data_IF_962727289025
#
_entry.id   IF_962727289025
#
_cell.length_a   1.000
_cell.length_b   1.000
_cell.length_c   1.000
_cell.angle_alpha   90.00
_cell.angle_beta   90.00
_cell.angle_gamma   90.00
#
_symmetry.space_group_name_H-M   'P 1'
#
loop_
_entity.id
_entity.type
_entity.pdbx_description
1 polymer ?
#
# COMPACT_ATOMS: atom_id res chain seq x y z
N UNK A 1 -0.88 -14.74 -1.30
CA UNK A 1 -0.70 -15.44 -0.59
C UNK A 1 -0.96 -15.41 0.77
N UNK A 2 -0.03 -14.86 1.46
CA UNK A 2 0.12 -14.23 2.69
C UNK A 2 -1.18 -13.96 3.32
N UNK A 3 -1.52 -12.78 2.75
CA UNK A 3 -3.02 -12.47 3.25
C UNK A 3 -4.41 -13.69 3.43
N UNK A 4 -4.05 -14.34 2.24
CA UNK A 4 -5.41 -15.14 2.31
C UNK A 4 -5.34 -16.24 3.74
N UNK A 5 -3.75 -16.40 3.71
CA UNK A 5 -3.45 -17.69 4.82
C UNK A 5 -3.76 -17.02 6.20
N UNK A 6 -3.40 -15.63 6.23
CA UNK A 6 -3.88 -14.87 7.67
C UNK A 6 -5.29 -14.61 7.71
N UNK A 7 -5.74 -14.48 7.02
CA UNK A 7 -7.44 -14.60 7.05
C UNK A 7 -7.83 -15.67 7.11
N UNK A 8 -7.59 -17.09 6.51
CA UNK A 8 -8.10 -18.19 6.89
C UNK A 8 -7.66 -18.07 8.06
N UNK A 9 -6.76 -18.41 8.80
CA UNK A 9 -6.51 -18.68 10.31
C UNK A 9 -7.50 -17.04 11.33
N UNK A 10 -7.86 -16.72 10.70
CA UNK A 10 -9.19 -15.69 10.90
C UNK A 10 -8.56 -14.09 11.55
N UNK A 11 -7.09 -13.96 11.10
CA UNK A 11 -5.95 -12.80 11.63
C UNK A 11 -6.63 -11.73 10.29
N UNK A 12 -6.31 -10.31 10.78
CA UNK A 12 -6.36 -9.23 10.05
C UNK A 12 -5.03 -8.75 10.40
N UNK A 13 -4.41 -7.98 9.08
CA UNK A 13 -3.32 -7.61 9.52
C UNK A 13 -3.45 -6.54 9.81
N UNK A 14 -4.79 -5.74 10.03
CA UNK A 14 -4.82 -4.78 10.72
C UNK A 14 -4.27 -3.21 9.65
N UNK A 15 -4.86 -3.32 8.38
CA UNK A 15 -4.37 -2.58 7.60
C UNK A 15 -3.08 -2.09 7.50
N UNK A 16 -2.08 -2.48 8.17
CA UNK A 16 -0.70 -2.44 8.00
C UNK A 16 0.35 -2.71 6.76
N UNK A 17 -0.38 -3.17 5.67
CA UNK A 17 -0.05 -3.78 4.27
C UNK A 17 0.76 -2.62 3.65
N UNK A 18 2.08 -2.54 3.63
CA UNK A 18 2.64 -1.84 2.64
C UNK A 18 3.55 -1.96 2.91
N UNK A 19 4.11 -1.49 1.21
CA UNK A 19 6.05 -1.61 0.81
C UNK A 19 6.83 -2.05 1.81
N UNK A 20 6.78 -1.35 3.08
CA UNK A 20 7.85 -1.57 3.93
C UNK A 20 7.47 -2.15 4.90
N UNK A 21 6.45 -3.25 5.30
CA UNK A 21 5.50 -4.57 5.71
C UNK A 21 5.78 -5.75 4.83
N UNK A 22 6.28 -5.58 3.44
CA UNK A 22 6.78 -6.68 2.52
C UNK A 22 8.08 -6.85 2.43
N UNK A 23 8.61 -8.03 2.69
CA UNK A 23 10.16 -8.57 2.96
C UNK A 23 10.37 -8.92 1.56
N UNK A 24 11.29 -9.36 1.27
CA UNK A 24 12.07 -9.77 -0.08
C UNK A 24 12.50 -10.94 0.97
N UNK A 25 12.09 -12.18 0.38
CA UNK A 25 12.95 -13.13 0.62
C UNK A 25 14.47 -13.46 0.52
N UNK A 26 15.32 -13.06 0.60
CA UNK A 26 16.74 -13.05 0.15
C UNK A 26 17.09 -14.87 -0.12
N UNK A 27 18.18 -14.60 -1.03
CA UNK A 27 18.69 -15.83 -1.83
C UNK A 27 19.30 -16.55 -0.24
N UNK A 28 19.01 -17.80 -0.63
CA UNK A 28 19.28 -19.03 0.36
C UNK A 28 21.23 -19.09 0.49
N UNK A 29 21.81 -18.44 -0.29
CA UNK A 29 23.49 -18.48 -0.09
C UNK A 29 23.58 -17.46 1.19
N UNK A 30 22.71 -16.33 1.42
CA UNK A 30 22.93 -15.52 2.53
C UNK A 30 23.15 -16.33 3.80
N UNK A 31 22.05 -17.31 3.62
CA UNK A 31 22.09 -17.76 4.95
C UNK A 31 22.87 -18.49 5.71
N UNK A 32 23.91 -18.73 4.91
CA UNK A 32 25.53 -19.52 5.03
C UNK A 32 26.95 -18.77 4.69
N UNK A 33 26.51 -17.28 5.24
CA UNK A 33 27.46 -16.07 5.28
C UNK A 33 27.45 -16.42 6.96
N UNK A 34 28.81 -16.06 7.49
CA UNK A 34 29.25 -14.95 8.65
C UNK A 34 28.67 -13.56 8.71
N UNK A 35 28.33 -12.66 9.42
CA UNK A 35 28.25 -11.77 9.68
C UNK A 35 29.82 -10.89 8.71
N UNK A 36 30.73 -11.38 9.74
CA UNK A 36 32.20 -10.91 8.72
C UNK A 36 32.11 -10.89 6.77
N UNK A 37 31.47 -11.89 6.83
CA UNK A 37 31.25 -12.46 5.18
C UNK A 37 30.05 -11.73 4.54
N UNK A 38 29.25 -11.49 5.28
CA UNK A 38 28.00 -10.45 4.92
C UNK A 38 28.44 -9.10 4.55
N UNK A 39 29.70 -8.74 5.64
CA UNK A 39 29.91 -6.92 5.49
C UNK A 39 30.95 -7.19 4.07
N UNK A 40 31.87 -8.15 4.29
CA UNK A 40 32.82 -8.29 2.74
C UNK A 40 32.73 -7.87 1.51
N UNK A 41 31.12 -8.43 1.40
CA UNK A 41 30.43 -9.07 0.14
C UNK A 41 29.48 -7.07 -0.05
N UNK A 42 28.93 -6.97 1.34
CA UNK A 42 27.82 -6.20 0.78
C UNK A 42 28.61 -4.31 1.86
N UNK A 43 29.76 -4.75 2.04
CA UNK A 43 29.93 -3.69 3.01
C UNK A 43 29.32 -3.54 4.52
N UNK A 44 29.90 -3.01 5.33
CA UNK A 44 29.51 -3.14 6.76
C UNK A 44 28.58 -1.63 6.95
N UNK A 45 27.56 -1.93 8.19
CA UNK A 45 26.89 -0.51 8.50
C UNK A 45 27.83 0.61 8.18
N UNK A 46 27.17 1.56 7.85
CA UNK A 46 28.18 3.24 8.48
C UNK A 46 27.66 3.54 9.45
N UNK A 47 28.47 3.67 10.40
CA UNK A 47 27.77 4.58 11.41
C UNK A 47 27.86 6.29 11.60
N UNK A 48 26.64 6.75 11.93
CA UNK A 48 26.15 8.38 11.95
C UNK A 48 26.23 8.38 13.30
N UNK A 49 27.63 9.83 13.66
CA UNK A 49 27.31 10.16 14.89
C UNK A 49 26.20 10.55 15.34
N UNK A 50 25.69 10.32 17.23
CA UNK A 50 25.12 11.17 17.27
C UNK A 50 25.13 12.36 18.11
N UNK A 51 24.63 13.32 17.67
CA UNK A 51 24.87 14.93 18.05
C UNK A 51 24.00 15.75 18.83
N UNK A 52 24.33 16.10 19.59
CA UNK A 52 23.07 16.88 20.02
C UNK A 52 22.77 18.53 19.22
N UNK A 53 21.54 19.06 19.15
CA UNK A 53 21.13 20.15 18.48
C UNK A 53 22.42 21.44 18.90
N UNK A 54 22.30 21.38 20.34
CA UNK A 54 23.01 22.46 20.86
C UNK A 54 24.43 22.29 20.73
N UNK A 55 24.78 21.54 20.04
CA UNK A 55 26.43 21.69 19.87
C UNK A 55 27.22 20.74 20.78
N UNK A 56 26.84 20.78 22.55
CA UNK A 56 27.05 20.15 23.17
C UNK A 56 27.37 18.56 22.98
N UNK A 57 28.69 17.65 24.06
CA UNK A 57 28.89 16.29 23.93
C UNK A 57 27.44 15.70 24.43
N UNK A 58 27.21 14.30 23.58
CA UNK A 58 26.33 13.38 24.05
C UNK A 58 26.11 13.16 25.44
N UNK A 59 25.29 12.83 26.58
CA UNK A 59 25.19 12.43 27.91
C UNK A 59 26.02 10.95 27.86
N UNK A 60 26.49 10.61 29.03
CA UNK A 60 26.93 9.47 29.34
C UNK A 60 25.73 8.07 28.92
N UNK A 61 24.85 8.06 28.77
CA UNK A 61 23.73 7.43 28.65
C UNK A 61 23.28 7.37 27.13
N UNK A 62 23.28 8.33 26.34
CA UNK A 62 23.23 8.52 24.73
C UNK A 62 24.20 7.67 24.26
N UNK A 63 24.00 6.90 22.92
CA UNK A 63 24.74 5.73 22.51
C UNK A 63 25.77 7.11 21.75
N UNK A 64 26.92 7.03 21.22
CA UNK A 64 27.91 8.04 20.75
C UNK A 64 27.58 7.89 19.01
N UNK A 65 26.95 6.62 18.25
CA UNK A 65 26.56 6.18 16.98
C UNK A 65 25.15 5.63 17.01
N UNK A 66 24.73 6.19 15.75
CA UNK A 66 23.41 5.53 15.31
C UNK A 66 23.55 4.80 14.10
N UNK A 67 22.89 3.93 13.78
CA UNK A 67 23.36 2.96 12.83
C UNK A 67 21.99 3.18 11.57
N UNK A 68 21.80 3.76 10.60
CA UNK A 68 20.58 4.45 10.10
C UNK A 68 19.77 2.54 10.00
N UNK A 69 18.90 2.41 10.31
CA UNK A 69 18.04 1.31 10.19
C UNK A 69 17.88 0.99 8.55
N UNK A 70 18.29 -0.83 7.89
CA UNK A 70 17.24 -1.24 7.14
C UNK A 70 15.78 -1.42 7.78
N UNK A 71 14.88 -0.47 6.78
CA UNK A 71 13.58 -0.73 7.54
C UNK A 71 12.90 -2.01 7.06
N UNK A 72 12.81 -2.70 8.13
CA UNK A 72 12.70 -4.38 7.74
C UNK A 72 11.00 -4.76 8.55
N UNK A 73 10.37 -3.87 8.17
CA UNK A 73 8.34 -3.60 9.28
C UNK A 73 8.22 -4.91 10.38
N UNK A 74 7.43 -5.09 11.45
CA UNK A 74 6.75 -5.52 11.81
C UNK A 74 5.27 -5.53 12.61
N UNK A 75 3.92 -5.37 12.31
CA UNK A 75 2.90 -5.38 13.35
C UNK A 75 1.55 -6.49 12.90
N UNK A 76 1.75 -7.51 13.81
CA UNK A 76 0.24 -8.58 13.90
C UNK A 76 -0.50 -8.24 14.49
N UNK A 77 -2.12 -8.32 15.08
CA UNK A 77 -3.28 -8.68 15.64
C UNK A 77 -4.48 -9.35 15.18
N UNK A 78 -5.22 -9.33 16.50
CA UNK A 78 -6.53 -10.05 16.66
C UNK A 78 -7.77 -9.20 16.11
N UNK A 79 -8.37 -8.87 15.25
CA UNK A 79 -9.69 -8.28 15.38
C UNK A 79 -10.85 -8.66 16.77
N UNK A 80 -10.94 -9.54 16.93
CA UNK A 80 -12.23 -9.64 18.23
C UNK A 80 -11.30 -9.79 19.42
N UNK A 81 -10.46 -9.32 19.54
CA UNK A 81 -10.29 -8.91 21.18
C UNK A 81 -9.79 -7.89 21.14
N UNK A 82 -9.44 -6.67 20.51
CA UNK A 82 -9.18 -5.12 20.45
C UNK A 82 -9.89 -4.43 19.54
N UNK A 83 -10.38 -3.45 19.95
CA UNK A 83 -11.16 -3.04 18.87
C UNK A 83 -10.45 -2.04 18.38
N UNK A 84 -9.61 -1.86 16.97
CA UNK A 84 -8.43 -0.85 16.83
C UNK A 84 -9.47 0.17 16.00
N UNK A 85 -9.63 1.24 16.68
CA UNK A 85 -10.91 2.29 15.89
C UNK A 85 -9.42 3.28 15.07
N UNK A 86 -8.40 3.29 15.55
CA UNK A 86 -6.97 3.92 14.88
C UNK A 86 -5.98 3.20 13.90
N UNK A 87 -6.38 3.51 12.89
CA UNK A 87 -4.96 2.83 11.66
C UNK A 87 -3.51 3.93 11.68
N UNK A 88 -2.66 3.24 12.28
CA UNK A 88 -1.29 3.62 12.13
C UNK A 88 -0.71 4.17 10.23
N UNK A 89 -1.78 3.41 9.72
CA UNK A 89 -1.38 2.94 8.32
C UNK A 89 -1.25 4.30 7.75
N UNK A 90 -0.10 4.30 6.64
CA UNK A 90 0.04 5.53 5.32
C UNK A 90 -0.86 6.09 4.94
N UNK A 91 -1.11 7.25 4.78
CA UNK A 91 -3.04 7.82 4.34
C UNK A 91 -3.12 7.27 3.36
N UNK A 92 -2.23 7.12 2.25
CA UNK A 92 -2.51 6.87 0.68
C UNK A 92 -2.74 5.20 0.48
N UNK A 93 -3.23 4.28 1.58
CA UNK A 93 -3.26 3.20 1.55
C UNK A 93 -4.69 2.63 2.27
N UNK A 94 -5.12 3.73 3.13
CA UNK A 94 -5.86 3.40 4.01
C UNK A 94 -6.91 3.38 3.65
N UNK A 95 -8.01 2.38 3.62
CA UNK A 95 -9.42 2.23 3.59
C UNK A 95 -10.51 3.15 4.30
N UNK A 96 -11.12 4.11 3.19
CA UNK A 96 -12.06 4.65 3.29
C UNK A 96 -12.82 4.59 4.81
N UNK A 97 -13.31 3.14 4.74
CA UNK A 97 -14.45 3.13 6.11
C UNK A 97 -13.53 4.03 7.49
N UNK A 98 -12.20 3.34 7.15
CA UNK A 98 -11.78 4.39 8.52
C UNK A 98 -11.60 5.20 8.83
N UNK A 99 -12.17 6.38 7.64
CA UNK A 99 -12.60 7.71 7.90
C UNK A 99 -14.00 8.07 8.09
N UNK A 100 -14.70 7.28 7.22
CA UNK A 100 -16.30 7.81 7.06
C UNK A 100 -17.19 6.12 8.24
N UNK A 101 -16.74 5.64 8.75
CA UNK A 101 -16.84 4.76 9.59
C UNK A 101 -15.99 4.39 10.61
N UNK A 102 -15.73 5.62 11.14
CA UNK A 102 -15.13 5.49 12.79
C UNK A 102 -15.22 4.67 13.66
N UNK A 103 -16.51 4.32 13.87
CA UNK A 103 -16.92 3.15 14.86
C UNK A 103 -16.88 1.83 14.37
N UNK A 104 -17.12 1.50 13.23
CA UNK A 104 -16.75 0.27 12.96
C UNK A 104 -15.36 -0.25 13.08
N UNK A 105 -15.22 -1.36 13.53
CA UNK A 105 -13.42 -2.10 13.53
C UNK A 105 -13.05 -2.32 12.04
N UNK A 106 -11.70 -2.45 11.89
CA UNK A 106 -10.96 -2.65 10.47
C UNK A 106 -11.40 -4.28 10.58
N UNK A 107 -11.55 -4.90 9.37
CA UNK A 107 -11.95 -5.97 8.93
C UNK A 107 -11.14 -6.68 7.94
N UNK A 108 -11.27 -8.28 7.60
CA UNK A 108 -10.60 -8.93 6.48
C UNK A 108 -10.71 -7.79 5.24
N UNK A 109 -11.69 -7.05 4.89
CA UNK A 109 -12.42 -6.19 3.58
C UNK A 109 -11.20 -4.73 3.91
N UNK A 110 -10.64 -4.46 4.84
CA UNK A 110 -9.53 -3.52 5.01
C UNK A 110 -8.67 -3.66 4.84
N UNK A 111 -7.40 -5.05 4.98
CA UNK A 111 -6.76 -5.48 4.62
C UNK A 111 -6.56 -5.43 2.99
N UNK A 112 -7.98 -5.70 2.25
CA UNK A 112 -7.96 -5.80 1.07
C UNK A 112 -7.92 -4.83 0.04
N UNK A 113 -8.40 -3.85 0.96
CA UNK A 113 -7.94 -2.37 0.23
C UNK A 113 -6.39 -2.32 0.37
N UNK A 114 -6.17 -2.23 1.24
CA UNK A 114 -4.67 -1.93 1.46
C UNK A 114 -3.73 -2.98 0.60
N UNK A 115 -4.27 -4.33 0.40
CA UNK A 115 -3.46 -5.08 -0.59
C UNK A 115 -3.52 -4.29 -1.70
N UNK A 116 -5.04 -4.02 -2.41
CA UNK A 116 -4.92 -3.55 -3.37
C UNK A 116 -3.89 -2.45 -3.90
N UNK A 117 -4.34 -1.46 -2.79
CA UNK A 117 -2.62 -0.31 -2.82
C UNK A 117 -1.42 -0.95 -2.91
N UNK A 118 -1.35 -1.48 -2.20
CA UNK A 118 0.30 -2.37 -2.27
C UNK A 118 1.12 -3.54 -3.59
N UNK A 119 -0.18 -3.85 -4.50
CA UNK A 119 -0.26 -4.72 -5.43
C UNK A 119 -0.02 -3.60 -6.30
N UNK A 120 -0.56 -2.20 -6.53
CA UNK A 120 -0.15 -1.04 -7.32
C UNK A 120 0.65 -0.63 -7.69
N UNK A 121 1.54 -0.56 -5.87
CA UNK A 121 2.53 -0.17 -5.80
C UNK A 121 4.10 -0.79 -6.03
N UNK A 122 3.85 -2.30 -6.16
CA UNK A 122 4.87 -3.37 -6.94
C UNK A 122 4.81 -2.86 -8.40
N UNK A 123 3.78 -3.14 -8.91
CA UNK A 123 3.89 -2.79 -9.90
C UNK A 123 3.70 -1.59 -10.92
N UNK A 124 4.08 -0.15 -10.50
CA UNK A 124 3.96 1.19 -10.57
C UNK A 124 5.01 2.00 -9.94
N UNK A 125 5.74 2.96 -10.51
CA UNK A 125 6.35 3.53 -10.26
C UNK A 125 6.19 4.60 -8.84
N UNK A 126 4.74 4.87 -8.87
CA UNK A 126 4.31 5.99 -8.34
C UNK A 126 2.64 4.88 -7.23
N UNK A 127 2.44 5.60 -6.16
CA UNK A 127 1.45 4.85 -5.74
C UNK A 127 0.28 5.40 -6.55
N UNK A 128 -0.73 4.86 -5.47
CA UNK A 128 -2.47 4.83 -6.71
C UNK A 128 -3.06 6.25 -6.09
N UNK A 129 -2.58 6.21 -4.78
CA UNK A 129 -3.06 7.38 -4.04
C UNK A 129 -1.96 8.45 -3.55
N UNK A 130 -1.85 9.93 -4.26
CA UNK A 130 -0.33 10.56 -3.76
C UNK A 130 -0.80 11.09 -2.45
N UNK A 131 0.16 11.04 -1.24
CA UNK A 131 0.08 11.33 -0.16
C UNK A 131 1.13 12.12 0.04
N UNK A 132 2.16 12.55 -1.03
CA UNK A 132 2.94 13.59 -0.43
C UNK A 132 2.63 15.22 -0.10
N UNK A 133 2.88 14.89 0.77
CA UNK A 133 2.37 16.65 1.53
C UNK A 133 0.16 16.52 1.83
N UNK A 134 -0.24 15.60 1.47
CA UNK A 134 -1.32 15.41 1.37
C UNK A 134 -2.62 15.29 2.83
N UNK A 135 -3.12 16.34 2.71
CA UNK A 135 -4.57 15.66 3.57
C UNK A 135 -5.28 14.69 3.44
N UNK A 136 -5.94 14.21 4.53
CA UNK A 136 -7.17 13.22 4.35
C UNK A 136 -7.99 13.82 3.03
N UNK A 137 -8.61 14.79 3.38
CA UNK A 137 -9.22 15.44 2.23
C UNK A 137 -8.41 15.27 0.71
N UNK A 138 -7.61 15.57 0.87
CA UNK A 138 -6.65 15.27 -0.59
C UNK A 138 -6.88 13.98 -1.00
N UNK A 139 -6.58 12.68 0.22
CA UNK A 139 -6.50 11.16 -0.05
C UNK A 139 -8.13 11.19 -0.58
N UNK A 140 -9.16 11.73 -0.15
CA UNK A 140 -10.56 11.64 -0.09
C UNK A 140 -10.86 11.72 -2.23
N UNK A 141 -10.06 13.16 -2.17
CA UNK A 141 -10.04 13.43 -3.76
C UNK A 141 -9.58 12.58 -4.93
N UNK A 142 -8.32 12.06 -4.46
CA UNK A 142 -7.39 11.20 -5.05
C UNK A 142 -8.26 9.95 -5.35
N UNK A 143 -9.12 9.33 -4.16
CA UNK A 143 -9.55 7.97 -4.10
C UNK A 143 -11.17 8.51 -5.43
N UNK A 144 -11.88 9.89 -4.93
CA UNK A 144 -12.84 9.79 -6.13
C UNK A 144 -12.76 10.08 -7.49
N UNK A 145 -11.50 10.62 -7.43
CA UNK A 145 -10.81 11.02 -9.14
C UNK A 145 -10.56 9.38 -9.83
N UNK A 146 -9.94 8.40 -8.75
CA UNK A 146 -9.41 7.02 -9.65
C UNK A 146 -10.83 6.16 -9.47
N UNK A 147 -12.16 6.39 -8.48
CA UNK A 147 -12.89 5.03 -8.32
C UNK A 147 -14.17 5.32 -8.15
N UNK A 148 -13.99 6.98 -9.31
CA UNK A 148 -15.66 7.88 -8.98
C UNK A 148 -16.22 8.15 -7.99
N UNK A 149 -17.79 8.16 -7.55
CA UNK A 149 -18.60 8.78 -6.17
C UNK A 149 -18.35 7.55 -4.93
N UNK A 150 -17.95 8.54 -3.85
CA UNK A 150 -18.42 7.95 -2.73
C UNK A 150 -19.93 7.92 -2.63
N UNK A 151 -19.69 6.46 -1.74
CA UNK A 151 -21.43 6.15 -1.00
C UNK A 151 -22.01 7.54 -0.42
N UNK A 152 -23.23 7.41 -1.07
CA UNK A 152 -24.03 8.82 -0.65
C UNK A 152 -23.94 9.58 0.31
N UNK A 153 -24.39 8.69 1.86
CA UNK A 153 -23.47 9.23 3.01
C UNK A 153 -22.73 9.49 3.49
N UNK A 154 -21.63 8.57 2.76
CA UNK A 154 -20.11 9.16 3.41
C UNK A 154 -19.95 10.49 2.14
N UNK A 155 -20.79 10.89 1.09
CA UNK A 155 -20.33 12.01 0.29
C UNK A 155 -21.11 12.95 0.88
N UNK A 156 -22.14 13.04 1.52
CA UNK A 156 -23.10 14.19 2.50
C UNK A 156 -22.05 14.59 4.29
N UNK A 157 -21.52 13.38 4.62
CA UNK A 157 -21.07 13.20 5.84
C UNK A 157 -19.20 14.05 5.24
N UNK A 158 -18.78 14.25 4.24
CA UNK A 158 -17.63 15.23 4.09
C UNK A 158 -17.78 16.30 3.95
N UNK A 159 -17.48 17.34 4.84
CA UNK A 159 -17.48 18.42 5.18
C UNK A 159 -16.66 19.11 4.31
N UNK A 160 -15.36 19.06 4.02
CA UNK A 160 -14.33 19.98 2.41
C UNK A 160 -14.94 19.42 1.10
N UNK A 161 -16.28 18.61 1.08
CA UNK A 161 -16.58 18.65 -0.11
C UNK A 161 -16.97 19.37 -1.38
N UNK A 162 -17.56 20.55 -0.29
CA UNK A 162 -17.49 21.43 -1.30
C UNK A 162 -16.90 22.49 -2.05
N UNK A 163 -15.77 22.42 -1.22
CA UNK A 163 -14.36 23.53 -1.34
C UNK A 163 -13.73 22.42 -2.74
N UNK A 164 -13.73 21.00 -2.87
CA UNK A 164 -13.34 20.26 -3.70
C UNK A 164 -14.00 19.65 -5.10
N UNK A 165 -15.21 19.61 -4.84
CA UNK A 165 -16.48 19.19 -5.85
C UNK A 165 -17.39 19.91 -5.95
N UNK A 166 -18.11 20.88 -7.32
CA UNK A 166 -19.33 21.35 -7.09
C UNK A 166 -20.02 20.68 -7.18
N UNK A 167 -20.03 19.48 -7.61
CA UNK A 167 -20.93 18.57 -7.66
C UNK A 167 -20.61 17.15 -7.86
N UNK A 168 -21.16 16.00 -7.36
CA UNK A 168 -20.59 14.63 -7.38
C UNK A 168 -20.13 14.53 -8.86
N UNK A 169 -18.98 14.52 -8.76
CA UNK A 169 -18.07 13.40 -9.74
C UNK A 169 -17.48 14.91 -10.76
N UNK A 170 -17.70 15.97 -10.12
CA UNK A 170 -17.48 17.65 -10.73
C UNK A 170 -16.45 18.07 -10.18
N UNK A 171 -15.41 18.22 -10.05
CA UNK A 171 -14.44 19.19 -9.59
C UNK A 171 -14.36 20.37 -9.34
N UNK A 172 -14.15 21.22 -8.81
CA UNK A 172 -13.85 22.66 -8.89
C UNK A 172 -13.12 23.00 -10.01
N UNK A 173 -13.50 24.11 -10.46
CA UNK A 173 -12.32 24.87 -11.42
C UNK A 173 -11.13 24.95 -11.40
N UNK A 174 -10.33 24.51 -12.06
CA UNK A 174 -8.67 25.09 -11.67
C UNK A 174 -8.30 23.72 -10.53
N UNK A 175 -8.44 22.40 -10.11
CA UNK A 175 -8.33 21.27 -9.65
C UNK A 175 -7.71 20.59 -10.87
N UNK A 176 -6.77 19.95 -10.90
CA UNK A 176 -5.78 18.95 -11.09
C UNK A 176 -6.77 17.57 -10.66
N UNK A 177 -6.62 16.53 -11.88
CA UNK A 177 -7.66 15.93 -12.01
C UNK A 177 -6.95 14.54 -12.56
N UNK A 178 -6.75 13.42 -11.79
CA UNK A 178 -6.07 12.02 -12.02
C UNK A 178 -7.08 11.02 -12.09
N UNK A 179 -7.24 10.19 -13.46
CA UNK A 179 -8.33 9.51 -13.81
C UNK A 179 -7.26 7.71 -13.32
N UNK A 180 -8.28 6.79 -13.10
CA UNK A 180 -7.94 5.45 -13.34
C UNK A 180 -6.59 5.50 -14.33
N UNK A 181 -7.33 5.40 -15.84
CA UNK A 181 -6.50 5.48 -16.99
C UNK A 181 -5.02 6.66 -16.97
N UNK A 182 -5.43 7.43 -16.07
CA UNK A 182 -4.06 8.11 -16.67
C UNK A 182 -2.88 7.38 -15.58
N UNK A 183 -3.38 7.33 -14.19
CA UNK A 183 -3.08 6.53 -13.30
C UNK A 183 -1.94 5.81 -13.20
N UNK A 184 -2.60 4.58 -14.11
CA UNK A 184 -2.38 3.45 -15.12
C UNK A 184 -1.21 3.64 -16.01
N UNK A 185 -1.59 4.66 -17.10
CA UNK A 185 -0.27 5.15 -17.98
C UNK A 185 0.55 5.50 -17.58
N UNK A 186 0.68 6.28 -16.49
CA UNK A 186 2.10 7.20 -16.42
C UNK A 186 2.77 6.22 -14.62
N UNK A 187 2.23 5.63 -14.39
CA UNK A 187 2.53 5.02 -13.37
C UNK A 187 3.16 3.76 -13.33
N UNK A 188 2.75 2.99 -14.33
CA UNK A 188 2.84 1.34 -14.73
C UNK A 188 3.24 1.48 -16.21
N UNK A 189 2.68 1.91 -17.10
CA UNK A 189 2.90 1.25 -18.54
C UNK A 189 4.33 2.41 -19.28
N UNK A 190 3.90 3.61 -19.10
CA UNK A 190 4.93 4.40 -19.31
C UNK A 190 6.64 4.31 -18.38
N UNK A 191 6.64 4.07 -17.48
CA UNK A 191 8.05 3.60 -16.61
C UNK A 191 8.32 2.31 -17.68
N UNK A 192 8.08 1.40 -17.66
CA UNK A 192 7.62 -0.35 -18.06
C UNK A 192 8.63 -0.04 -19.72
N UNK A 193 8.05 1.16 -20.37
CA UNK A 193 8.39 1.30 -21.77
C UNK A 193 9.89 1.56 -21.83
N UNK A 194 10.19 2.76 -20.73
CA UNK A 194 10.98 3.41 -20.63
C UNK A 194 11.88 2.85 -20.20
N UNK A 195 12.44 1.45 -19.27
CA UNK A 195 13.08 1.19 -19.19
C UNK A 195 13.16 -0.28 -19.98
N UNK A 196 12.69 -0.48 -21.05
CA UNK A 196 12.44 -1.37 -21.80
C UNK A 196 11.77 -3.00 -21.42
N UNK A 197 11.17 -2.48 -20.36
CA UNK A 197 10.75 -3.66 -19.90
C UNK A 197 8.73 -4.22 -20.55
N UNK A 198 8.51 -5.36 -20.48
CA UNK A 198 7.23 -5.61 -21.17
C UNK A 198 6.11 -4.98 -20.88
N UNK A 199 5.67 -4.01 -21.71
CA UNK A 199 3.97 -3.71 -21.29
C UNK A 199 2.90 -4.37 -20.89
N UNK A 200 2.09 -4.25 -20.02
CA UNK A 200 0.95 -4.93 -20.05
C UNK A 200 0.65 -5.01 -21.57
N UNK A 201 -0.09 -6.10 -21.68
CA UNK A 201 -0.77 -6.12 -23.11
C UNK A 201 -1.89 -6.13 -22.43
N UNK A 202 -3.48 -5.91 -23.40
CA UNK A 202 -4.94 -5.15 -22.90
C UNK A 202 -5.36 -6.79 -22.78
N UNK A 203 -5.20 -7.90 -23.19
CA UNK A 203 -5.86 -8.76 -22.10
C UNK A 203 -5.30 -8.97 -20.15
N UNK A 204 -4.38 -8.75 -20.15
CA UNK A 204 -3.56 -8.45 -19.05
C UNK A 204 -4.22 -7.01 -18.16
N UNK A 205 -3.99 -5.75 -18.77
CA UNK A 205 -4.49 -4.58 -18.33
C UNK A 205 -6.15 -4.95 -17.57
N UNK A 206 -7.06 -6.21 -18.69
CA UNK A 206 -8.37 -5.85 -18.38
C UNK A 206 -8.62 -6.65 -17.17
N UNK A 207 -7.78 -7.54 -17.28
CA UNK A 207 -8.15 -8.51 -16.08
C UNK A 207 -7.70 -7.93 -14.63
N UNK A 208 -6.32 -7.03 -14.93
CA UNK A 208 -5.44 -6.28 -13.78
C UNK A 208 -6.59 -5.57 -13.20
N UNK A 209 -7.62 -4.28 -14.24
CA UNK A 209 -8.53 -3.57 -13.68
C UNK A 209 -9.26 -4.36 -13.27
N UNK A 210 -10.63 -5.38 -13.50
CA UNK A 210 -10.88 -5.76 -13.22
C UNK A 210 -10.87 -6.30 -11.72
N UNK A 211 -9.76 -6.72 -11.18
CA UNK A 211 -9.21 -7.27 -10.10
C UNK A 211 -9.06 -6.10 -8.73
N UNK A 212 -8.14 -5.34 -9.27
CA UNK A 212 -8.03 -4.00 -8.34
C UNK A 212 -9.26 -3.44 -8.38
N UNK A 213 -10.32 -3.22 -8.80
CA UNK A 213 -11.72 -2.41 -9.08
C UNK A 213 -12.75 -3.52 -7.97
N UNK A 214 -12.40 -4.33 -8.24
CA UNK A 214 -13.38 -5.59 -7.29
C UNK A 214 -12.77 -5.20 -6.02
N UNK A 215 -11.77 -5.20 -5.39
CA UNK A 215 -10.63 -4.79 -4.37
C UNK A 215 -11.12 -3.23 -3.77
N UNK A 216 -10.59 -2.41 -4.53
CA UNK A 216 -11.09 -0.90 -4.22
C UNK A 216 -12.49 -0.91 -4.33
N UNK A 217 -13.63 -1.26 -3.85
CA UNK A 217 -15.13 -0.87 -3.70
C UNK A 217 -14.74 0.06 -2.28
N UNK A 218 -15.77 0.98 -2.37
CA UNK A 218 -15.50 2.08 -1.80
C UNK A 218 -16.39 0.86 0.09
N UNK A 219 -17.41 0.27 -0.34
CA UNK A 219 -17.99 -0.38 0.62
C UNK A 219 -17.17 -1.38 0.84
N UNK A 220 -16.58 -1.87 2.37
CA UNK A 220 -16.34 -3.35 2.89
C UNK A 220 -16.90 -4.03 2.14
N UNK A 221 -18.41 -4.81 2.26
CA UNK A 221 -19.08 -5.39 1.67
C UNK A 221 -18.76 -6.01 0.84
N UNK A 222 -18.35 -5.13 -0.44
CA UNK A 222 -18.71 -5.20 -1.70
C UNK A 222 -17.11 -5.87 -2.49
N UNK A 223 -16.81 -6.06 -0.87
CA UNK A 223 -14.89 -6.34 -1.74
C UNK A 223 -14.84 -7.91 -1.66
N UNK A 224 -14.19 -8.07 -2.47
CA UNK A 224 -13.68 -9.95 -2.58
C UNK A 224 -12.88 -10.36 -1.14
N UNK A 225 -13.09 -11.40 -0.55
CA UNK A 225 -12.14 -12.14 0.13
C UNK A 225 -10.88 -12.39 -0.19
N UNK A 226 -9.63 -12.30 0.53
CA UNK A 226 -8.50 -12.29 0.16
C UNK A 226 -8.26 -14.01 -0.93
N UNK A 227 -9.00 -15.26 -0.39
CA UNK A 227 -9.45 -16.28 -1.59
C UNK A 227 -10.16 -15.51 -2.67
N UNK A 228 -10.77 -15.15 -2.75
CA UNK A 228 -11.55 -14.79 -4.36
C UNK A 228 -10.41 -13.71 -5.34
N UNK A 229 -9.82 -12.99 -4.60
CA UNK A 229 -8.69 -12.67 -5.21
C UNK A 229 -7.88 -13.31 -6.18
N UNK A 230 -7.09 -14.49 -5.15
CA UNK A 230 -6.29 -15.51 -5.69
C UNK A 230 -7.13 -16.04 -7.10
N UNK A 231 -8.54 -16.30 -6.80
CA UNK A 231 -9.33 -16.86 -8.28
C UNK A 231 -9.25 -16.42 -9.24
N UNK A 232 -9.19 -14.90 -9.48
CA UNK A 232 -9.16 -13.68 -10.33
C UNK A 232 -8.22 -14.40 -11.72
N UNK A 233 -8.86 -13.97 -12.83
CA UNK A 233 -8.52 -14.22 -14.04
C UNK A 233 -6.54 -13.85 -13.88
N UNK A 234 -6.53 -12.15 -13.62
CA UNK A 234 -5.33 -11.41 -13.35
C UNK A 234 -4.42 -12.63 -12.86
N UNK A 235 -4.66 -13.21 -11.45
CA UNK A 235 -4.38 -13.90 -10.31
C UNK A 235 -4.12 -15.27 -11.10
N UNK A 236 -4.11 -15.81 -12.11
CA UNK A 236 -4.31 -17.46 -12.14
C UNK A 236 -3.79 -17.53 -13.55
N UNK A 237 -3.85 -16.33 -14.34
CA UNK A 237 -3.00 -16.81 -15.86
C UNK A 237 -1.99 -15.27 -16.07
N UNK A 238 -1.63 -15.11 -15.11
CA UNK A 238 -0.24 -13.73 -14.97
C UNK A 238 0.30 -13.88 -13.58
N UNK A 239 0.37 -13.58 -12.43
CA UNK A 239 0.63 -13.15 -11.28
C UNK A 239 1.34 -14.87 -10.41
N UNK A 240 0.60 -15.77 -10.92
CA UNK A 240 0.86 -16.83 -10.13
C UNK A 240 2.00 -17.63 -10.93
N UNK A 241 1.51 -18.12 -12.08
CA UNK A 241 2.87 -18.71 -12.92
C UNK A 241 3.94 -17.58 -13.60
N UNK A 242 3.80 -16.29 -12.68
CA UNK A 242 4.90 -16.19 -12.94
C UNK A 242 5.78 -15.76 -11.37
N UNK A 243 5.46 -16.44 -10.47
CA UNK A 243 5.77 -16.54 -9.06
C UNK A 243 6.66 -17.94 -8.89
N UNK A 244 5.85 -19.21 -9.78
CA UNK A 244 6.27 -20.52 -9.67
C UNK A 244 7.46 -20.48 -10.44
N UNK A 245 7.74 -19.91 -11.45
CA UNK A 245 8.62 -19.59 -12.53
C UNK A 245 10.47 -19.12 -11.58
N UNK A 246 10.23 -18.40 -10.55
CA UNK A 246 10.83 -18.02 -9.72
C UNK A 246 11.46 -18.85 -8.41
N UNK A 247 10.24 -19.55 -8.37
CA UNK A 247 10.57 -20.66 -7.07
C UNK A 247 11.43 -22.37 -7.72
N UNK A 248 11.75 -22.45 -8.94
CA UNK A 248 12.45 -22.88 -9.71
C UNK A 248 13.63 -22.70 -9.95
#
# INVERSE_FOLDING_TARGET
>A
MAVARTHEQKYVHGVDLHLGNILLHLPSSLDHLSEEQLYDKFGAPEPEPVIRLDGKPPSLNAPSYAISPVWLGEHTFQPWEELRLHSYTPLEIRPPEARFEPTTGLSFASDIWSLACTIWAILGQRSLFDSLLATQDDITCEQVDALGSLPLEWWERWAARTTKFAKPRQPVEGRSVWSWNQRFEDSIQEPRREKGMAALDVKERDAFFAMMQWMLKFRPNDRPTAKQVLETDWMRYWALPACEKITD
#
